data_IF_735764769398
#
_entry.id   IF_735764769398
#
_cell.length_a   1.000
_cell.length_b   1.000
_cell.length_c   1.000
_cell.angle_alpha   90.00
_cell.angle_beta   90.00
_cell.angle_gamma   90.00
#
_symmetry.space_group_name_H-M   'P 1'
#
loop_
_entity.id
_entity.type
_entity.pdbx_description
1 polymer ?
#
# COMPACT_ATOMS: atom_id res chain seq x y z
N UNK A 1 10.73 -6.20 -11.13
CA UNK A 1 9.27 -5.80 -10.53
C UNK A 1 7.91 -6.70 -11.25
N UNK A 2 6.96 -6.97 -10.64
CA UNK A 2 6.17 -8.04 -10.43
C UNK A 2 5.19 -7.67 -12.05
N UNK A 3 4.89 -8.15 -12.69
CA UNK A 3 3.38 -7.67 -13.41
C UNK A 3 1.89 -7.05 -12.83
N UNK A 4 1.82 -7.99 -11.44
CA UNK A 4 0.92 -7.30 -10.95
C UNK A 4 1.17 -5.60 -10.30
N UNK A 5 2.31 -5.56 -9.68
CA UNK A 5 2.66 -4.00 -9.44
C UNK A 5 2.35 -3.33 -10.37
N UNK A 6 2.86 -3.46 -11.70
CA UNK A 6 3.08 -3.13 -12.76
C UNK A 6 1.11 -2.49 -12.90
N UNK A 7 0.46 -3.50 -13.25
CA UNK A 7 -0.75 -3.19 -13.37
C UNK A 7 -1.22 -2.19 -12.47
N UNK A 8 -1.02 -2.39 -11.25
CA UNK A 8 -1.58 -1.14 -10.01
C UNK A 8 -1.20 -0.09 -10.23
N UNK A 9 -0.04 0.11 -10.55
CA UNK A 9 0.75 1.58 -10.69
C UNK A 9 -0.30 1.79 -12.04
N UNK A 10 -0.69 1.07 -13.29
CA UNK A 10 -1.40 1.43 -14.32
C UNK A 10 -2.86 2.11 -13.79
N UNK A 11 -3.28 1.03 -12.63
CA UNK A 11 -4.39 1.33 -12.18
C UNK A 11 -4.76 2.51 -11.48
N UNK A 12 -3.49 3.21 -11.00
CA UNK A 12 -3.36 4.71 -10.21
C UNK A 12 -3.60 4.22 -8.98
N UNK A 13 -3.97 5.34 -8.34
CA UNK A 13 -4.55 5.49 -6.96
C UNK A 13 -5.96 5.14 -7.19
N UNK A 14 -5.97 4.16 -5.75
CA UNK A 14 -7.28 3.94 -5.28
C UNK A 14 -8.53 4.68 -4.89
N UNK A 15 -9.58 4.36 -5.42
CA UNK A 15 -10.71 5.84 -4.95
C UNK A 15 -10.97 5.36 -3.24
N UNK A 16 -11.41 6.35 -2.89
CA UNK A 16 -12.30 6.27 -1.24
C UNK A 16 -12.99 5.99 -0.87
N UNK A 17 -13.31 4.97 -0.54
CA UNK A 17 -14.96 4.56 0.25
C UNK A 17 -15.49 5.22 -0.15
N UNK A 18 -16.82 4.93 -0.34
CA UNK A 18 -18.11 5.90 -0.23
C UNK A 18 -19.63 4.99 -0.59
N UNK A 19 -20.34 5.51 0.29
CA UNK A 19 -21.47 5.14 0.67
C UNK A 19 -22.09 5.24 -0.73
N UNK A 20 -22.00 6.43 -1.78
CA UNK A 20 -22.59 6.48 -3.23
C UNK A 20 -21.53 6.12 -4.79
N UNK A 21 -20.87 4.72 -4.51
CA UNK A 21 -20.42 3.96 -5.13
C UNK A 21 -20.90 3.75 -6.65
N UNK A 22 -20.60 3.64 -7.63
CA UNK A 22 -21.10 2.76 -8.59
C UNK A 22 -20.72 1.60 -8.96
N UNK A 23 -21.01 0.54 -9.77
CA UNK A 23 -20.85 -0.26 -9.98
C UNK A 23 -19.19 -0.64 -10.57
N UNK A 24 -18.94 0.60 -11.52
CA UNK A 24 -17.74 0.59 -11.83
C UNK A 24 -16.32 0.43 -11.05
N UNK A 25 -16.80 1.16 -9.63
CA UNK A 25 -15.93 1.35 -8.36
C UNK A 25 -15.77 0.06 -7.88
N UNK A 26 -17.23 -0.91 -7.87
CA UNK A 26 -16.87 -1.98 -7.29
C UNK A 26 -15.92 -2.99 -8.19
N UNK A 27 -15.96 -3.04 -9.38
CA UNK A 27 -15.31 -3.55 -10.49
C UNK A 27 -14.03 -3.12 -10.25
N UNK A 28 -13.34 -2.00 -10.09
CA UNK A 28 -12.40 -1.64 -9.82
C UNK A 28 -11.85 -2.00 -8.58
N UNK A 29 -12.13 -2.07 -7.67
CA UNK A 29 -11.79 -2.97 -6.72
C UNK A 29 -11.67 -4.27 -6.52
N UNK A 30 -12.46 -4.60 -6.97
CA UNK A 30 -12.25 -6.59 -7.05
C UNK A 30 -10.98 -6.58 -8.54
N UNK A 31 -10.39 -5.41 -9.08
CA UNK A 31 -9.47 -5.55 -9.80
C UNK A 31 -8.14 -5.32 -8.72
N UNK A 32 -8.10 -4.57 -7.83
CA UNK A 32 -7.20 -4.35 -7.23
C UNK A 32 -6.95 -5.61 -6.07
N UNK A 33 -7.70 -5.83 -5.58
CA UNK A 33 -8.12 -7.07 -4.53
C UNK A 33 -7.09 -8.29 -5.26
N UNK A 34 -7.92 -8.42 -6.46
CA UNK A 34 -7.32 -9.76 -7.05
C UNK A 34 -5.50 -9.88 -7.70
N UNK A 35 -5.48 -8.70 -8.29
CA UNK A 35 -3.93 -8.06 -8.40
C UNK A 35 -3.11 -8.12 -6.77
N UNK A 36 -3.48 -7.52 -5.43
CA UNK A 36 -3.03 -7.70 -4.56
C UNK A 36 -2.73 -9.16 -3.65
N UNK A 37 -3.67 -10.25 -4.07
CA UNK A 37 -3.84 -11.36 -3.89
C UNK A 37 -2.41 -12.24 -4.33
N UNK A 38 -2.18 -12.37 -5.92
CA UNK A 38 -0.81 -12.87 -6.28
C UNK A 38 0.14 -12.24 -5.90
N UNK A 39 0.42 -10.89 -5.18
CA UNK A 39 1.68 -10.41 -4.94
C UNK A 39 2.28 -11.43 -3.78
N UNK A 40 3.63 -12.36 -4.13
CA UNK A 40 4.08 -12.83 -2.86
C UNK A 40 4.81 -11.95 -1.81
N UNK A 41 5.12 -12.27 -1.01
CA UNK A 41 6.28 -11.46 0.23
C UNK A 41 7.32 -12.09 0.22
N UNK A 42 8.31 -11.54 0.59
CA UNK A 42 8.76 -10.19 0.59
C UNK A 42 8.55 -9.28 -0.48
N UNK A 43 8.37 -8.07 -0.53
CA UNK A 43 7.97 -7.29 -2.07
C UNK A 43 9.59 -6.49 -2.05
N UNK A 44 10.50 -5.64 -3.21
CA UNK A 44 11.35 -5.22 -2.90
C UNK A 44 10.56 -3.84 -2.52
N UNK A 45 11.76 -3.01 -2.85
CA UNK A 45 11.69 -1.32 -2.30
C UNK A 45 11.09 -0.69 -3.49
N UNK A 46 11.49 -0.78 -4.93
CA UNK A 46 10.97 -0.27 -6.01
C UNK A 46 9.23 -1.24 -6.09
N UNK A 47 9.09 -2.11 -5.30
CA UNK A 47 7.38 -2.41 -5.66
C UNK A 47 6.85 -1.34 -4.21
N UNK A 48 7.33 -1.46 -3.19
CA UNK A 48 6.84 -0.95 -2.24
C UNK A 48 6.71 0.47 -2.58
N UNK A 49 7.29 1.51 -3.15
CA UNK A 49 6.88 2.34 -3.50
C UNK A 49 6.00 2.33 -4.51
N UNK A 50 5.93 1.97 -5.65
CA UNK A 50 4.68 1.88 -5.90
C UNK A 50 3.15 1.58 -5.34
N UNK A 51 3.44 0.28 -4.38
CA UNK A 51 2.27 0.24 -3.55
C UNK A 51 1.89 1.29 -2.76
N UNK A 52 2.72 2.06 -2.20
CA UNK A 52 2.58 3.27 -1.30
C UNK A 52 1.99 4.83 -2.26
N UNK A 53 2.23 4.32 -3.50
CA UNK A 53 1.22 5.74 -4.02
C UNK A 53 -0.38 5.00 -4.34
N UNK A 54 -0.48 3.79 -4.33
CA UNK A 54 -2.04 3.61 -4.78
C UNK A 54 -2.79 3.93 -3.51
N UNK A 55 -2.29 4.09 -2.51
CA UNK A 55 -3.49 4.31 -1.06
C UNK A 55 -4.32 5.52 -1.27
N UNK A 56 -5.61 5.15 -1.13
CA UNK A 56 -6.34 6.40 -1.57
C UNK A 56 -6.28 7.50 -0.56
N UNK A 57 -7.17 8.30 -0.35
CA UNK A 57 -6.62 9.88 0.39
C UNK A 57 -6.89 9.09 1.99
N UNK A 58 -7.87 8.72 1.99
CA UNK A 58 -8.66 8.27 3.44
C UNK A 58 -9.10 7.28 3.85
N UNK A 59 -10.42 6.33 3.26
CA UNK A 59 -10.62 5.26 3.39
C UNK A 59 -10.67 4.43 2.31
N UNK A 60 -10.06 3.19 2.83
CA UNK A 60 -10.68 1.53 2.09
C UNK A 60 -11.82 0.75 2.30
N UNK A 61 -11.71 -0.23 0.98
CA UNK A 61 -12.56 -0.94 0.49
C UNK A 61 -12.12 -2.44 1.43
N UNK A 62 -11.88 -2.06 3.14
CA UNK A 62 -11.44 -3.56 3.29
C UNK A 62 -9.94 -4.00 2.98
N UNK A 63 -9.30 -3.31 1.97
CA UNK A 63 -7.71 -3.79 1.20
C UNK A 63 -6.48 -3.19 2.25
N UNK A 64 -7.06 -1.99 3.37
CA UNK A 64 -6.06 -1.66 4.21
C UNK A 64 -4.85 -3.19 4.48
N UNK A 65 -5.42 -4.39 4.82
CA UNK A 65 -4.76 -4.92 5.89
C UNK A 65 -3.72 -5.67 4.60
N UNK A 66 -4.18 -5.99 3.14
CA UNK A 66 -3.72 -6.43 2.11
C UNK A 66 -2.09 -5.43 2.18
N UNK A 67 -2.32 -4.12 1.95
CA UNK A 67 -1.31 -3.13 1.12
C UNK A 67 -0.16 -3.02 2.50
N UNK A 68 -0.76 -2.78 3.60
CA UNK A 68 -0.03 -2.38 5.01
C UNK A 68 1.04 -3.77 5.06
N UNK A 69 0.32 -4.69 5.02
CA UNK A 69 1.04 -6.21 4.63
C UNK A 69 2.31 -6.36 4.10
N UNK A 70 1.75 -5.76 2.56
CA UNK A 70 2.74 -5.65 1.65
C UNK A 70 3.64 -5.06 1.95
N UNK A 71 3.75 -3.65 2.45
CA UNK A 71 4.56 -2.58 2.28
C UNK A 71 5.34 -2.90 3.42
N UNK A 72 5.00 -3.58 4.67
CA UNK A 72 5.69 -4.09 6.07
C UNK A 72 6.66 -5.24 5.51
N UNK A 73 6.45 -5.87 4.64
CA UNK A 73 7.08 -6.88 3.86
C UNK A 73 8.57 -6.32 3.69
N UNK A 74 8.85 -5.33 3.17
CA UNK A 74 9.94 -5.03 2.18
C UNK A 74 11.49 -5.12 3.48
N UNK A 75 12.20 -5.75 2.90
CA UNK A 75 13.67 -5.96 3.36
C UNK A 75 14.56 -4.79 2.62
N UNK A 76 14.61 -3.91 3.50
CA UNK A 76 15.81 -2.57 3.55
C UNK A 76 16.63 -2.86 4.46
N UNK A 77 17.70 -2.45 4.31
CA UNK A 77 19.03 -2.72 4.98
C UNK A 77 19.18 -0.98 5.75
N UNK A 78 18.66 -0.04 5.19
CA UNK A 78 18.93 1.26 5.28
C UNK A 78 17.37 1.93 6.15
N UNK A 79 17.12 2.12 7.16
CA UNK A 79 16.31 3.20 7.85
C UNK A 79 15.87 4.10 7.19
N UNK A 80 16.58 5.15 6.30
CA UNK A 80 16.62 6.15 5.76
C UNK A 80 15.71 5.68 4.18
N UNK A 81 15.64 4.46 4.05
CA UNK A 81 15.21 4.35 2.71
C UNK A 81 13.43 3.80 3.52
N UNK A 82 13.61 3.30 4.34
CA UNK A 82 12.28 2.88 4.60
C UNK A 82 11.19 4.27 5.07
N UNK A 83 12.35 5.58 5.61
CA UNK A 83 11.37 6.67 6.18
C UNK A 83 11.19 6.50 4.72
N UNK A 84 11.74 7.39 3.86
CA UNK A 84 11.68 7.88 2.41
C UNK A 84 10.48 6.89 1.46
N UNK A 85 10.12 5.68 1.86
CA UNK A 85 9.48 4.94 1.53
C UNK A 85 7.79 5.55 2.36
N UNK A 86 7.64 5.92 3.72
CA UNK A 86 6.49 6.38 4.22
C UNK A 86 6.43 7.84 3.69
N UNK A 87 7.36 8.46 3.34
CA UNK A 87 6.96 9.73 3.19
C UNK A 87 7.16 9.94 1.79
N UNK A 88 6.84 8.95 0.94
CA UNK A 88 6.70 8.94 -0.60
C UNK A 88 4.79 8.74 -0.46
N UNK A 89 4.15 8.21 0.07
CA UNK A 89 3.65 8.17 0.29
C UNK A 89 1.60 9.19 -0.03
N UNK A 90 1.04 9.56 -0.77
CA UNK A 90 0.56 10.56 -1.26
C UNK A 90 -0.42 11.20 0.25
N UNK A 91 -1.32 10.16 0.62
CA UNK A 91 -2.23 10.54 1.86
C UNK A 91 -1.22 10.52 3.26
N UNK A 92 -1.76 11.98 3.82
CA UNK A 92 -1.61 12.15 4.91
C UNK A 92 -1.68 11.19 5.71
N UNK A 93 -3.17 10.40 5.84
CA UNK A 93 -3.69 9.65 6.81
C UNK A 93 -2.87 8.45 7.19
N UNK A 94 -2.76 8.10 5.34
CA UNK A 94 -2.20 6.58 5.35
C UNK A 94 -0.53 7.04 5.88
N UNK A 95 0.26 7.92 5.74
CA UNK A 95 1.62 8.29 6.42
C UNK A 95 1.50 8.07 7.55
N UNK A 96 0.53 9.28 8.23
CA UNK A 96 0.68 8.62 9.74
C UNK A 96 0.60 7.28 10.29
N UNK A 97 -0.11 6.47 9.66
CA UNK A 97 -0.20 5.14 9.97
C UNK A 97 0.65 4.33 9.44
N UNK A 98 1.70 3.98 8.63
CA UNK A 98 2.70 3.80 8.30
C UNK A 98 3.79 3.69 8.96
N UNK A 99 3.77 5.79 9.47
CA UNK A 99 4.83 5.57 10.73
C UNK A 99 4.41 5.07 12.18
N UNK A 100 3.33 5.27 12.81
CA UNK A 100 3.21 4.73 13.75
C UNK A 100 3.20 3.56 14.06
N UNK A 101 3.31 2.24 12.52
CA UNK A 101 3.33 1.25 12.87
C UNK A 101 4.60 0.99 12.53
N UNK A 102 5.36 1.45 11.77
CA UNK A 102 7.21 1.31 11.97
C UNK A 102 7.75 1.52 13.50
N UNK A 103 7.25 2.81 13.86
CA UNK A 103 7.62 3.07 15.14
C UNK A 103 7.38 1.74 16.13
N UNK A 104 6.26 1.01 16.17
CA UNK A 104 6.19 0.07 16.79
C UNK A 104 6.66 -0.86 16.48
N UNK A 105 7.12 -1.70 15.48
CA UNK A 105 7.88 -2.63 14.89
C UNK A 105 9.30 -2.38 15.63
N UNK A 106 10.08 -0.87 15.34
CA UNK A 106 11.27 -0.04 16.15
C UNK A 106 11.13 -0.96 17.73
N UNK A 107 10.22 -0.47 18.43
CA UNK A 107 9.72 -0.54 19.34
C UNK A 107 9.76 -1.96 20.54
N UNK A 108 9.55 -2.54 19.23
CA UNK A 108 9.44 -4.45 19.51
C UNK A 108 10.63 -5.03 19.33
N UNK A 109 10.94 -4.66 18.27
CA UNK A 109 12.81 -5.38 17.49
C UNK A 109 13.96 -4.91 18.92
N UNK A 110 13.53 -4.82 20.06
CA UNK A 110 14.78 -5.02 20.80
C UNK A 110 14.35 -5.80 22.05
#
# INVERSE_FOLDING_TARGET
MRNEILQLKDLGRMPNESINDTESIDELVNTYDALLEQIQLPISFDEAMVLVQIFPENAFYDLQWSLLKLVESVCVDDENKYIQLINSCPSQEWRDTLNARYANYKRHKG
#
